data_IF_888505766160
#
_entry.id   IF_888505766160
#
_cell.length_a   1.000
_cell.length_b   1.000
_cell.length_c   1.000
_cell.angle_alpha   90.00
_cell.angle_beta   90.00
_cell.angle_gamma   90.00
#
_symmetry.space_group_name_H-M   'P 1'
#
loop_
_entity.id
_entity.type
_entity.pdbx_description
1 polymer ?
#
# COMPACT_ATOMS: atom_id res chain seq x y z
N UNK A 1 -0.54 -0.14 -30.88
CA UNK A 1 -0.48 -1.10 -30.70
C UNK A 1 -0.88 -2.38 -30.48
N UNK A 2 -2.51 -2.30 -30.37
CA UNK A 2 -2.80 -3.81 -30.02
C UNK A 2 -3.19 -4.23 -31.86
N UNK A 3 -3.66 -2.97 -32.94
CA UNK A 3 -3.87 -3.72 -34.26
C UNK A 3 -2.14 -4.29 -34.32
N UNK A 4 -1.25 -3.92 -34.39
CA UNK A 4 0.03 -4.51 -35.08
C UNK A 4 0.26 -5.53 -34.32
N UNK A 5 0.06 -5.26 -32.94
CA UNK A 5 0.47 -7.00 -32.93
C UNK A 5 -0.72 -8.60 -32.85
N UNK A 6 -1.71 -7.98 -33.30
CA UNK A 6 -3.10 -8.69 -33.88
C UNK A 6 -2.19 -9.36 -35.53
N UNK A 7 -1.57 -7.77 -36.04
CA UNK A 7 -0.95 -8.66 -37.42
C UNK A 7 0.46 -9.45 -37.11
N UNK A 8 1.20 -9.51 -36.17
CA UNK A 8 2.25 -10.12 -35.78
C UNK A 8 1.75 -11.50 -35.41
N UNK A 9 1.00 -11.47 -34.65
CA UNK A 9 0.42 -12.76 -34.25
C UNK A 9 -0.35 -13.40 -35.22
N UNK A 10 -1.25 -13.22 -36.08
CA UNK A 10 -1.85 -13.55 -37.40
C UNK A 10 -1.01 -13.99 -38.43
N UNK A 11 0.77 -13.24 -38.47
CA UNK A 11 1.55 -13.67 -39.53
C UNK A 11 2.40 -15.16 -39.08
N UNK A 12 2.64 -15.00 -37.91
CA UNK A 12 3.41 -15.99 -36.89
C UNK A 12 2.63 -17.67 -36.77
N UNK A 13 1.14 -17.27 -36.89
CA UNK A 13 0.06 -18.39 -36.92
C UNK A 13 0.52 -19.37 -38.23
N UNK A 14 0.41 -18.14 -39.48
CA UNK A 14 0.26 -18.74 -40.63
C UNK A 14 1.77 -19.72 -40.60
N UNK A 15 2.44 -18.96 -40.14
CA UNK A 15 3.80 -19.63 -40.58
C UNK A 15 4.41 -20.70 -39.75
N UNK A 16 3.68 -20.95 -38.51
CA UNK A 16 3.75 -22.19 -37.90
C UNK A 16 2.83 -22.83 -38.79
N UNK A 17 1.68 -22.76 -39.21
CA UNK A 17 0.78 -23.97 -39.80
C UNK A 17 1.83 -24.66 -40.82
N UNK A 18 2.24 -23.24 -41.50
CA UNK A 18 2.93 -23.71 -42.96
C UNK A 18 4.23 -24.76 -42.59
N UNK A 19 4.98 -24.44 -41.38
CA UNK A 19 6.24 -25.26 -40.81
C UNK A 19 6.01 -26.62 -40.38
N UNK A 20 5.04 -26.59 -39.58
CA UNK A 20 4.10 -27.91 -39.28
C UNK A 20 3.80 -28.95 -40.55
N UNK A 21 3.27 -28.34 -41.23
CA UNK A 21 2.97 -29.20 -42.47
C UNK A 21 3.92 -29.24 -43.41
N UNK A 22 5.60 -28.78 -43.27
CA UNK A 22 6.43 -28.81 -44.37
C UNK A 22 7.42 -29.73 -43.21
N UNK A 23 7.01 -30.01 -42.11
CA UNK A 23 7.65 -31.16 -41.72
C UNK A 23 6.76 -32.39 -41.45
N UNK A 24 5.64 -32.41 -41.41
CA UNK A 24 4.76 -33.45 -41.71
C UNK A 24 4.81 -34.04 -43.46
N UNK A 25 5.34 -33.14 -44.07
CA UNK A 25 5.82 -33.95 -45.74
C UNK A 25 6.67 -33.93 -45.84
N UNK A 26 7.87 -33.71 -45.52
CA UNK A 26 9.15 -34.08 -45.62
C UNK A 26 10.06 -32.74 -46.82
N UNK A 27 8.74 -31.95 -47.12
CA UNK A 27 9.31 -31.00 -48.06
C UNK A 27 10.21 -29.88 -47.40
N UNK A 28 11.28 -29.84 -46.71
CA UNK A 28 12.66 -28.62 -46.25
C UNK A 28 12.73 -28.02 -46.95
N UNK A 29 12.47 -27.05 -47.07
CA UNK A 29 13.12 -25.20 -47.49
C UNK A 29 13.96 -24.38 -46.98
N UNK A 30 15.13 -25.13 -46.96
CA UNK A 30 15.96 -23.57 -45.75
C UNK A 30 15.75 -22.15 -45.84
N UNK A 31 15.39 -21.70 -47.25
CA UNK A 31 14.80 -20.30 -46.85
C UNK A 31 13.51 -20.08 -46.17
N UNK A 32 12.90 -21.03 -46.08
CA UNK A 32 11.59 -20.41 -45.54
C UNK A 32 12.11 -20.86 -44.25
N UNK A 33 12.61 -21.75 -43.56
CA UNK A 33 13.14 -22.32 -42.26
C UNK A 33 14.06 -20.38 -41.96
N UNK A 34 14.65 -20.16 -42.42
CA UNK A 34 15.62 -18.79 -42.20
C UNK A 34 14.72 -17.53 -41.71
N UNK A 35 13.43 -17.31 -42.86
CA UNK A 35 12.30 -16.59 -42.77
C UNK A 35 11.56 -16.59 -41.35
N UNK A 36 11.34 -17.71 -40.64
CA UNK A 36 11.01 -18.58 -39.58
C UNK A 36 11.77 -17.84 -38.59
N UNK A 37 12.64 -18.46 -38.66
CA UNK A 37 14.00 -18.54 -36.98
C UNK A 37 13.96 -16.88 -36.91
N UNK A 38 13.98 -15.98 -38.40
CA UNK A 38 14.44 -14.41 -38.13
C UNK A 38 13.14 -13.59 -37.94
N UNK A 39 11.74 -14.23 -38.16
CA UNK A 39 10.85 -13.54 -37.94
C UNK A 39 10.55 -13.90 -36.42
N UNK A 40 10.82 -15.01 -35.59
CA UNK A 40 10.88 -15.44 -34.06
C UNK A 40 11.95 -14.36 -33.54
N UNK A 41 13.26 -14.30 -33.88
CA UNK A 41 14.44 -13.60 -33.43
C UNK A 41 13.79 -12.27 -33.08
N UNK A 42 13.16 -11.67 -34.33
CA UNK A 42 12.58 -10.14 -34.54
C UNK A 42 12.02 -10.51 -33.27
N UNK A 43 10.95 -11.03 -32.97
CA UNK A 43 9.85 -10.70 -31.53
C UNK A 43 10.23 -11.22 -30.97
N UNK A 44 11.03 -12.34 -30.42
CA UNK A 44 12.03 -12.08 -29.11
C UNK A 44 12.75 -10.81 -28.79
N UNK A 45 13.01 -10.21 -29.97
CA UNK A 45 14.44 -9.32 -29.58
C UNK A 45 13.21 -7.56 -29.01
N UNK A 46 11.90 -7.70 -29.87
CA UNK A 46 11.05 -6.91 -29.79
C UNK A 46 10.24 -7.04 -27.82
N UNK A 47 10.00 -8.57 -27.97
CA UNK A 47 9.82 -8.65 -26.71
C UNK A 47 10.79 -8.42 -25.41
N UNK A 48 11.93 -8.66 -25.64
CA UNK A 48 13.16 -7.90 -24.75
C UNK A 48 13.37 -6.76 -24.77
N UNK A 49 13.52 -5.95 -26.41
CA UNK A 49 13.22 -4.59 -25.90
C UNK A 49 12.12 -3.72 -25.27
N UNK A 50 11.00 -4.37 -25.46
CA UNK A 50 9.51 -3.83 -25.22
C UNK A 50 9.87 -4.50 -23.52
N UNK A 51 10.07 -5.50 -22.88
CA UNK A 51 10.32 -5.58 -21.90
C UNK A 51 11.39 -4.67 -20.80
N UNK A 52 12.70 -4.50 -21.61
CA UNK A 52 14.09 -3.54 -20.96
C UNK A 52 12.89 -1.90 -21.50
N UNK A 53 12.15 -1.88 -22.07
CA UNK A 53 11.34 -0.43 -22.55
C UNK A 53 10.64 -0.26 -20.47
N UNK A 54 9.92 -1.13 -20.67
CA UNK A 54 8.86 -1.00 -19.44
C UNK A 54 10.02 -1.67 -18.16
N UNK A 55 10.56 -1.91 -17.93
CA UNK A 55 11.44 -2.21 -16.64
C UNK A 55 12.33 -1.19 -16.74
N UNK A 56 13.21 -0.58 -17.74
CA UNK A 56 13.47 1.11 -17.74
C UNK A 56 13.13 2.16 -17.26
N UNK A 57 11.20 1.93 -17.67
CA UNK A 57 10.42 3.52 -17.78
C UNK A 57 10.57 3.22 -15.70
N UNK A 58 10.27 2.02 -15.11
CA UNK A 58 10.09 1.81 -14.00
C UNK A 58 11.54 2.19 -13.14
N UNK A 59 12.65 1.95 -13.82
CA UNK A 59 14.31 2.13 -13.08
C UNK A 59 14.40 3.78 -13.44
N UNK A 60 13.96 4.44 -14.56
CA UNK A 60 14.31 5.69 -14.48
C UNK A 60 14.40 6.73 -13.20
N UNK A 61 15.68 7.08 -12.93
CA UNK A 61 16.12 7.60 -11.53
C UNK A 61 14.61 8.98 -11.31
N UNK A 62 14.25 8.94 -10.31
CA UNK A 62 13.70 10.26 -9.88
C UNK A 62 14.56 10.92 -10.45
N UNK A 63 13.86 12.41 -10.65
CA UNK A 63 14.32 13.29 -11.31
C UNK A 63 13.77 14.44 -10.31
N UNK A 64 14.39 15.02 -9.38
CA UNK A 64 14.06 16.26 -8.94
C UNK A 64 13.47 17.60 -8.99
N UNK A 65 14.03 18.01 -10.32
CA UNK A 65 13.61 19.17 -10.91
C UNK A 65 12.28 18.76 -11.36
N UNK A 66 11.95 17.47 -12.12
CA UNK A 66 11.10 17.39 -13.29
C UNK A 66 9.86 16.92 -11.62
N UNK A 67 9.84 15.74 -11.08
CA UNK A 67 9.01 15.68 -9.90
C UNK A 67 8.97 16.41 -8.46
N UNK A 68 9.18 18.12 -8.60
CA UNK A 68 9.10 18.79 -7.68
C UNK A 68 7.31 18.99 -7.43
N UNK A 69 6.91 18.94 -6.30
CA UNK A 69 5.80 18.60 -5.69
C UNK A 69 5.59 19.95 -4.97
N UNK A 70 6.62 21.29 -4.83
CA UNK A 70 6.73 21.75 -3.79
C UNK A 70 6.55 23.28 -5.13
N UNK A 71 5.75 23.40 -5.66
CA UNK A 71 5.79 24.76 -6.51
C UNK A 71 5.03 25.71 -5.60
N UNK A 72 4.54 24.88 -4.37
CA UNK A 72 3.88 26.11 -3.43
C UNK A 72 4.71 26.64 -3.07
N UNK A 73 5.13 28.08 -3.21
CA UNK A 73 6.12 29.05 -2.63
C UNK A 73 5.94 29.22 -0.72
N UNK A 74 4.47 29.08 -0.79
CA UNK A 74 3.97 28.82 1.07
C UNK A 74 2.68 28.61 0.81
N UNK A 75 2.50 27.13 2.16
CA UNK A 75 1.85 26.64 2.37
C UNK A 75 1.03 27.53 3.29
N UNK A 76 -0.22 28.15 2.81
CA UNK A 76 -0.76 29.25 3.53
C UNK A 76 -1.10 28.72 5.03
N UNK A 77 -0.93 29.91 6.00
CA UNK A 77 -0.44 29.79 7.69
C UNK A 77 -1.81 29.28 8.16
N UNK A 78 -2.75 29.14 7.65
CA UNK A 78 -4.21 29.06 8.22
C UNK A 78 -3.99 27.27 8.07
N UNK A 79 -3.57 26.80 7.27
CA UNK A 79 -3.43 25.23 6.97
C UNK A 79 -2.22 24.52 8.36
N UNK A 80 -1.57 25.56 8.43
CA UNK A 80 -0.83 25.20 9.99
C UNK A 80 -1.05 25.68 11.06
N UNK A 81 -2.64 26.00 11.14
CA UNK A 81 -3.09 25.91 12.47
C UNK A 81 -2.87 24.98 13.12
N UNK A 82 -2.95 24.38 14.50
CA UNK A 82 -3.27 23.50 15.50
C UNK A 82 -4.47 23.55 15.50
N UNK A 83 -5.43 22.75 14.89
CA UNK A 83 -6.92 21.82 15.38
C UNK A 83 -7.08 20.98 16.59
N UNK A 84 -7.79 20.95 17.42
CA UNK A 84 -8.17 20.25 18.84
C UNK A 84 -8.40 18.76 18.08
N UNK A 85 -8.82 18.84 17.07
CA UNK A 85 -9.59 17.66 16.20
C UNK A 85 -7.66 17.02 15.43
N UNK A 86 -6.54 17.80 15.72
CA UNK A 86 -5.12 17.18 15.25
C UNK A 86 -4.59 15.82 15.51
N UNK A 87 -4.61 14.90 14.13
CA UNK A 87 -3.96 13.98 13.99
C UNK A 87 -2.39 13.71 13.91
N UNK A 88 -1.22 12.69 14.43
CA UNK A 88 -0.25 12.71 14.37
C UNK A 88 -0.55 11.15 13.00
N UNK A 89 0.27 11.18 12.25
CA UNK A 89 0.07 10.20 10.83
C UNK A 89 1.27 9.44 10.99
N UNK A 90 1.04 8.02 11.37
CA UNK A 90 2.42 7.19 11.25
C UNK A 90 2.23 6.24 10.07
N UNK A 91 3.90 6.33 9.57
CA UNK A 91 3.87 5.55 7.94
C UNK A 91 5.36 4.56 8.30
N UNK A 92 5.36 4.05 7.58
CA UNK A 92 6.90 2.99 7.27
C UNK A 92 6.83 2.48 6.18
N UNK A 93 8.35 2.62 5.61
CA UNK A 93 8.72 2.21 4.77
C UNK A 93 9.84 1.86 4.37
N UNK A 94 9.84 -0.37 4.63
CA UNK A 94 10.92 -1.20 4.82
C UNK A 94 10.90 -1.25 3.21
N UNK A 95 12.30 -1.33 2.71
CA UNK A 95 12.51 -2.00 1.41
C UNK A 95 12.48 -3.66 1.22
N UNK A 96 11.47 -4.16 0.97
CA UNK A 96 10.86 -5.55 0.19
C UNK A 96 11.79 -5.44 -0.77
N UNK A 97 12.21 -5.08 -1.60
CA UNK A 97 12.52 -5.17 -2.95
C UNK A 97 11.64 -5.16 -4.04
N UNK A 98 11.73 -6.44 -4.89
CA UNK A 98 10.64 -6.69 -5.94
C UNK A 98 9.43 -8.18 -5.65
N UNK A 99 8.61 -7.72 -5.21
CA UNK A 99 7.53 -9.15 -5.14
C UNK A 99 6.23 -8.95 -5.89
N UNK A 100 5.95 -9.97 -6.32
CA UNK A 100 4.57 -11.01 -6.48
C UNK A 100 3.59 -10.27 -5.70
N UNK A 101 2.36 -9.30 -6.04
CA UNK A 101 1.18 -8.94 -5.28
C UNK A 101 -0.01 -9.47 -5.75
N UNK A 102 -0.92 -10.98 -6.18
CA UNK A 102 -1.81 -10.99 -6.10
C UNK A 102 -2.00 -12.08 -7.32
N UNK A 103 -2.61 -12.92 -8.15
CA UNK A 103 -2.62 -14.41 -8.33
C UNK A 103 -2.09 -13.95 -10.32
N UNK A 104 -2.55 -12.67 -10.42
CA UNK A 104 -2.02 -12.13 -11.73
C UNK A 104 -0.13 -12.46 -12.34
N UNK A 105 -0.20 -12.56 -13.67
CA UNK A 105 1.10 -13.30 -13.66
C UNK A 105 2.20 -11.93 -13.85
N UNK A 106 1.63 -10.58 -13.68
CA UNK A 106 2.33 -9.77 -13.69
C UNK A 106 1.90 -8.77 -12.77
N UNK A 107 1.70 -8.93 -11.73
CA UNK A 107 1.38 -8.02 -10.37
C UNK A 107 2.07 -8.54 -10.03
N UNK A 108 3.37 -7.18 -10.09
CA UNK A 108 4.45 -7.31 -9.51
C UNK A 108 4.57 -5.68 -8.63
N UNK A 109 5.13 -5.57 -7.22
CA UNK A 109 5.27 -4.13 -7.06
C UNK A 109 6.75 -4.17 -6.78
N UNK A 110 7.63 -3.14 -6.78
CA UNK A 110 8.61 -2.75 -6.78
C UNK A 110 8.96 -1.55 -5.36
N UNK A 111 10.13 -1.37 -5.28
CA UNK A 111 10.48 -0.47 -4.27
C UNK A 111 10.12 1.09 -4.62
N UNK A 112 10.79 1.15 -6.46
CA UNK A 112 10.09 2.44 -7.28
C UNK A 112 8.69 2.79 -6.79
N UNK A 113 7.34 1.96 -7.43
CA UNK A 113 6.38 2.30 -7.14
C UNK A 113 5.89 2.55 -5.86
N UNK A 114 6.30 1.82 -4.88
CA UNK A 114 5.97 3.00 -3.57
C UNK A 114 6.34 3.98 -3.27
N UNK A 115 7.73 4.44 -3.90
CA UNK A 115 8.64 5.42 -4.00
C UNK A 115 7.55 6.89 -4.18
N UNK A 116 7.04 6.57 -5.63
CA UNK A 116 5.92 7.22 -6.24
C UNK A 116 4.86 7.31 -5.46
N UNK A 117 4.39 6.39 -4.69
CA UNK A 117 3.15 6.64 -3.77
C UNK A 117 3.41 7.28 -2.75
N UNK A 118 4.78 7.25 -2.17
CA UNK A 118 5.15 8.07 -0.68
C UNK A 118 4.72 9.71 -1.03
N UNK A 119 4.93 10.16 -2.53
CA UNK A 119 5.14 11.45 -2.90
C UNK A 119 3.66 12.59 -2.21
N UNK A 120 2.70 11.67 -2.14
CA UNK A 120 1.48 12.15 -1.93
C UNK A 120 1.88 12.38 -0.21
N UNK A 121 2.75 12.24 0.37
CA UNK A 121 3.09 12.90 1.79
C UNK A 121 3.30 14.31 1.81
N UNK A 122 3.90 14.73 0.83
CA UNK A 122 4.24 16.09 0.44
C UNK A 122 3.11 17.51 0.05
N UNK A 123 2.01 16.33 0.04
CA UNK A 123 0.62 17.01 0.06
C UNK A 123 -0.15 17.05 1.24
N UNK A 124 0.33 16.33 2.16
CA UNK A 124 -0.53 16.15 3.32
C UNK A 124 0.24 16.97 4.68
N UNK A 125 -0.60 18.05 5.24
CA UNK A 125 -0.07 18.98 6.03
C UNK A 125 -0.33 18.44 7.62
N UNK A 126 -0.77 17.42 7.79
CA UNK A 126 -0.43 17.10 9.24
C UNK A 126 0.79 16.54 9.25
N UNK A 127 1.14 16.36 10.73
CA UNK A 127 2.16 16.31 11.44
C UNK A 127 2.86 14.55 10.82
N UNK A 128 3.85 14.25 10.77
CA UNK A 128 4.22 12.92 10.22
C UNK A 128 5.38 12.06 11.02
N UNK A 129 5.07 11.18 11.79
CA UNK A 129 6.07 10.29 12.20
C UNK A 129 6.66 8.83 10.83
N UNK A 130 7.70 9.40 10.14
CA UNK A 130 8.02 8.18 9.14
C UNK A 130 9.07 7.46 9.49
N UNK A 131 8.97 5.83 9.88
CA UNK A 131 9.82 5.06 9.48
C UNK A 131 10.56 4.16 8.67
N UNK A 132 11.97 5.12 8.71
CA UNK A 132 12.26 4.24 7.14
C UNK A 132 13.62 3.66 7.60
N UNK A 133 14.02 2.76 6.54
CA UNK A 133 14.94 1.94 6.70
C UNK A 133 16.21 2.45 6.46
N UNK A 134 16.46 2.64 4.60
CA UNK A 134 17.34 2.96 4.24
C UNK A 134 17.77 4.69 4.03
N UNK A 135 19.18 4.75 4.14
CA UNK A 135 19.19 6.30 4.07
C UNK A 135 19.12 7.17 2.85
N UNK A 136 19.08 6.67 1.51
CA UNK A 136 18.58 6.99 0.66
C UNK A 136 17.19 7.38 0.61
N UNK A 137 16.11 6.55 0.98
CA UNK A 137 14.80 6.93 1.16
C UNK A 137 14.65 7.81 2.42
N UNK A 138 15.03 8.09 3.47
CA UNK A 138 15.10 9.10 4.24
C UNK A 138 15.52 10.22 3.78
N UNK A 139 16.51 10.74 2.71
CA UNK A 139 16.25 11.53 2.41
C UNK A 139 15.64 11.80 0.82
N UNK A 140 15.08 11.20 0.73
CA UNK A 140 13.93 11.21 -0.46
C UNK A 140 12.43 11.58 0.25
N UNK A 141 12.60 11.22 1.34
CA UNK A 141 11.30 11.71 1.72
C UNK A 141 11.28 13.01 2.80
N UNK A 142 12.26 13.49 3.00
CA UNK A 142 13.14 14.97 3.76
C UNK A 142 12.41 15.81 2.29
N UNK A 143 12.86 14.97 0.98
CA UNK A 143 12.95 16.07 -0.08
C UNK A 143 11.69 16.42 -0.60
N UNK A 144 10.42 15.31 -0.02
CA UNK A 144 8.90 14.90 -0.66
C UNK A 144 8.14 15.86 0.71
N UNK A 145 8.65 16.34 1.66
CA UNK A 145 8.42 16.67 3.10
C UNK A 145 8.81 18.60 2.87
N UNK A 146 9.79 18.67 1.98
CA UNK A 146 10.53 19.82 2.17
C UNK A 146 9.86 21.23 2.37
N UNK A 147 8.41 21.60 1.35
CA UNK A 147 7.54 22.91 1.58
C UNK A 147 6.87 22.69 2.62
N UNK A 148 6.93 22.10 3.77
CA UNK A 148 6.46 21.81 4.72
C UNK A 148 7.14 22.19 6.11
N UNK A 149 6.82 23.00 6.90
CA UNK A 149 8.23 23.52 8.48
C UNK A 149 8.67 22.22 8.98
N UNK A 150 10.08 21.89 8.86
CA UNK A 150 10.82 21.03 9.54
C UNK A 150 9.96 20.44 10.78
N UNK A 151 9.55 21.18 11.73
CA UNK A 151 8.79 20.73 12.78
C UNK A 151 7.12 19.89 12.56
N UNK A 152 7.02 19.68 11.47
CA UNK A 152 5.62 18.93 10.80
C UNK A 152 6.56 17.65 10.47
N UNK A 153 7.57 17.16 10.74
CA UNK A 153 8.13 15.97 10.16
C UNK A 153 8.86 15.48 11.43
N UNK A 154 9.01 14.41 11.50
CA UNK A 154 10.15 13.30 12.56
C UNK A 154 10.01 11.87 11.64
N UNK A 155 11.36 12.16 11.03
CA UNK A 155 11.87 10.45 10.44
C UNK A 155 12.70 9.85 11.58
N UNK A 156 12.67 8.62 11.19
CA UNK A 156 13.31 7.42 12.28
C UNK A 156 13.84 6.84 11.59
N UNK A 157 14.98 6.32 11.47
CA UNK A 157 15.66 5.24 11.16
C UNK A 157 15.18 3.91 11.90
N UNK A 158 15.30 3.32 10.94
CA UNK A 158 14.96 1.76 12.03
C UNK A 158 15.26 0.58 11.05
N UNK A 159 16.35 -0.46 11.92
CA UNK A 159 16.10 -1.58 11.19
C UNK A 159 15.26 -2.61 11.62
N UNK A 160 14.86 -3.03 10.53
CA UNK A 160 13.93 -4.08 10.50
C UNK A 160 14.20 -5.44 11.56
N UNK A 161 15.50 -5.69 11.72
CA UNK A 161 15.52 -7.01 12.72
C UNK A 161 15.47 -6.28 14.46
N UNK A 162 15.07 -4.99 14.55
CA UNK A 162 14.68 -4.41 15.73
C UNK A 162 13.65 -4.26 16.00
N UNK A 163 13.28 -4.44 15.09
CA UNK A 163 11.39 -4.30 15.40
C UNK A 163 10.95 -5.96 15.81
N UNK A 164 9.69 -5.75 16.78
CA UNK A 164 9.57 -6.73 17.97
C UNK A 164 8.85 -8.09 16.56
N UNK A 165 8.12 -7.46 15.66
CA UNK A 165 7.67 -8.77 14.49
C UNK A 165 8.58 -9.37 14.05
N UNK A 166 10.03 -8.82 13.33
CA UNK A 166 10.67 -9.57 13.12
C UNK A 166 11.15 -10.41 14.07
N UNK A 167 11.31 -10.55 15.05
CA UNK A 167 11.96 -11.88 16.31
C UNK A 167 10.72 -13.03 15.25
N UNK A 168 9.63 -13.08 14.87
CA UNK A 168 8.72 -14.17 14.46
C UNK A 168 8.91 -14.55 12.57
N UNK A 169 10.16 -13.79 12.31
CA UNK A 169 10.39 -14.09 11.06
C UNK A 169 10.32 -15.55 10.65
N UNK A 170 11.28 -16.27 11.44
CA UNK A 170 11.52 -17.95 11.37
C UNK A 170 10.15 -18.18 11.42
N UNK A 171 9.86 -18.16 12.62
CA UNK A 171 8.47 -19.21 12.89
C UNK A 171 7.52 -18.98 11.53
N UNK A 172 7.00 -17.74 11.25
CA UNK A 172 6.62 -17.49 9.99
C UNK A 172 6.96 -17.92 9.11
N UNK A 173 8.17 -18.57 8.81
CA UNK A 173 8.88 -18.89 7.62
C UNK A 173 8.60 -21.10 7.54
N UNK A 174 8.81 -20.84 9.12
CA UNK A 174 8.93 -22.66 9.09
C UNK A 174 6.57 -22.98 8.63
N UNK A 175 5.95 -22.05 9.25
CA UNK A 175 4.81 -22.31 8.97
C UNK A 175 4.57 -22.03 7.34
N UNK A 176 5.04 -21.42 6.35
CA UNK A 176 4.80 -20.84 5.70
C UNK A 176 5.72 -22.11 4.67
N UNK A 177 6.47 -22.85 5.01
CA UNK A 177 7.37 -23.95 4.79
C UNK A 177 6.43 -24.80 4.11
N UNK A 178 5.35 -24.96 5.10
CA UNK A 178 4.68 -26.51 4.99
C UNK A 178 3.74 -26.51 3.91
N UNK A 179 3.95 -27.90 3.39
CA UNK A 179 3.44 -28.44 2.10
C UNK A 179 1.65 -28.27 2.04
N UNK A 180 1.26 -28.24 3.07
CA UNK A 180 -0.44 -28.00 3.41
C UNK A 180 -0.54 -26.44 3.98
N UNK A 181 0.36 -25.60 3.98
CA UNK A 181 -0.05 -24.22 3.81
C UNK A 181 -0.65 -23.79 2.85
N UNK A 182 -1.65 -22.98 2.72
CA UNK A 182 -2.23 -22.06 1.83
C UNK A 182 -1.00 -20.74 1.24
N UNK A 183 -1.08 -20.78 -0.15
CA UNK A 183 0.08 -20.04 -0.76
C UNK A 183 -0.98 -18.55 -1.39
N UNK A 184 -0.62 -17.57 -0.99
CA UNK A 184 -1.21 -16.41 -1.44
C UNK A 184 -0.54 -15.25 -1.60
N UNK A 185 0.05 -14.62 -2.48
CA UNK A 185 1.18 -13.66 -2.89
C UNK A 185 0.46 -12.14 -2.41
N UNK A 186 1.43 -12.20 -1.54
CA UNK A 186 2.34 -11.63 -1.34
C UNK A 186 2.78 -12.87 0.28
N UNK A 187 1.15 -12.68 1.01
CA UNK A 187 0.89 -12.83 2.30
C UNK A 187 1.26 -14.08 3.26
N UNK A 188 0.81 -15.23 2.41
CA UNK A 188 2.03 -16.23 2.94
C UNK A 188 2.92 -17.39 2.16
N UNK A 189 3.60 -16.17 1.45
CA UNK A 189 4.66 -16.76 0.32
C UNK A 189 6.15 -16.09 1.27
N UNK A 190 5.96 -14.61 1.05
CA UNK A 190 7.23 -14.19 1.67
C UNK A 190 6.87 -13.72 3.52
N UNK A 191 7.44 -14.39 4.26
CA UNK A 191 7.43 -14.17 5.43
C UNK A 191 7.85 -12.63 5.94
N UNK A 192 9.02 -12.28 5.86
CA UNK A 192 9.56 -10.91 5.48
C UNK A 192 8.19 -9.50 4.97
N UNK A 193 6.99 -9.77 4.23
CA UNK A 193 6.22 -8.96 4.59
C UNK A 193 5.14 -9.21 4.93
N UNK A 194 4.70 -10.39 5.36
CA UNK A 194 3.86 -10.65 6.91
C UNK A 194 4.55 -9.99 8.43
N UNK A 195 6.00 -9.92 8.24
CA UNK A 195 6.32 -9.44 9.48
C UNK A 195 6.31 -7.70 9.39
N UNK A 196 6.57 -7.65 8.06
CA UNK A 196 6.43 -6.15 7.74
C UNK A 196 4.88 -5.64 8.14
N UNK A 197 3.80 -6.11 7.83
CA UNK A 197 2.70 -5.58 8.04
C UNK A 197 2.13 -5.47 9.64
N UNK A 198 2.76 -6.74 10.32
CA UNK A 198 3.23 -6.62 11.47
C UNK A 198 3.43 -5.58 12.22
N UNK A 199 4.81 -4.84 11.64
CA UNK A 199 5.70 -3.82 12.04
C UNK A 199 4.87 -2.87 12.59
N UNK A 200 3.42 -2.49 11.31
CA UNK A 200 3.11 -1.06 11.48
C UNK A 200 2.43 -1.05 13.09
N UNK A 201 2.52 -2.17 13.94
CA UNK A 201 1.62 -2.03 14.95
C UNK A 201 3.12 -1.75 16.08
N UNK A 202 3.85 -2.12 15.68
CA UNK A 202 5.34 -1.61 16.56
C UNK A 202 5.51 -0.42 16.51
N UNK A 203 5.32 0.35 15.32
CA UNK A 203 5.64 1.82 15.12
C UNK A 203 4.69 2.49 15.54
N UNK A 204 3.68 2.54 15.47
CA UNK A 204 2.80 3.05 16.16
C UNK A 204 2.44 2.96 17.80
N UNK A 205 2.68 1.94 18.69
CA UNK A 205 2.75 2.24 19.43
C UNK A 205 4.05 2.63 19.75
N UNK A 206 5.23 2.75 19.21
CA UNK A 206 6.45 3.71 19.63
C UNK A 206 6.14 5.10 19.17
N UNK A 207 5.13 5.54 17.95
CA UNK A 207 5.17 6.77 18.18
C UNK A 207 4.01 7.66 19.13
N UNK A 208 2.92 6.91 19.38
CA UNK A 208 2.17 6.85 20.45
C UNK A 208 2.70 7.12 21.89
N UNK A 209 3.72 6.38 22.02
CA UNK A 209 4.56 6.82 23.55
C UNK A 209 5.42 7.84 23.64
N UNK A 210 5.72 8.35 22.08
CA UNK A 210 6.79 8.95 22.33
C UNK A 210 6.13 10.42 22.36
N UNK A 211 5.45 10.69 21.57
CA UNK A 211 3.95 11.58 21.22
C UNK A 211 4.42 12.85 20.69
N UNK A 212 5.30 12.58 19.87
CA UNK A 212 6.48 13.88 19.50
C UNK A 212 5.48 15.52 18.96
N UNK A 213 4.14 15.33 18.66
CA UNK A 213 3.67 16.18 18.26
C UNK A 213 2.60 16.93 19.47
N UNK A 214 2.18 16.03 20.57
CA UNK A 214 1.24 16.35 21.26
C UNK A 214 -0.09 16.21 20.95
N UNK A 215 -0.80 15.71 19.77
CA UNK A 215 -1.61 15.47 19.25
C UNK A 215 -2.66 14.43 20.23
N UNK A 216 -3.73 14.84 20.15
CA UNK A 216 -5.14 13.77 20.43
C UNK A 216 -5.29 12.56 19.93
N UNK A 217 -5.06 12.55 18.49
CA UNK A 217 -5.94 11.13 17.30
C UNK A 217 -4.21 10.81 16.70
N UNK A 218 -4.28 9.36 16.67
CA UNK A 218 -3.06 8.60 16.02
C UNK A 218 -4.03 7.90 14.95
N UNK A 219 -2.56 8.15 13.08
CA UNK A 219 -3.50 7.32 12.39
C UNK A 219 -2.39 6.98 11.83
N UNK A 220 -2.30 5.26 11.45
CA UNK A 220 -1.85 4.91 10.37
C UNK A 220 -2.00 4.91 9.07
N UNK A 221 -1.06 4.97 8.19
CA UNK A 221 -1.53 5.86 6.84
C UNK A 221 -0.16 4.85 6.22
N UNK A 222 -0.99 3.90 5.03
CA UNK A 222 0.32 2.97 3.78
C UNK A 222 0.72 4.18 3.93
N UNK A 223 1.71 3.97 2.74
CA UNK A 223 2.32 4.68 1.59
C UNK A 223 1.57 4.47 0.72
N UNK A 224 0.61 3.59 0.09
CA UNK A 224 -0.01 3.63 -1.18
C UNK A 224 -1.69 4.31 -0.95
N UNK A 225 -1.75 4.62 0.47
CA UNK A 225 -3.34 4.96 0.83
C UNK A 225 -3.83 6.08 -0.46
N UNK A 226 -3.39 6.76 -0.72
CA UNK A 226 -3.59 7.91 -1.47
C UNK A 226 -2.66 8.12 -3.12
N UNK A 227 -2.49 6.82 -3.80
CA UNK A 227 -1.79 6.27 -4.99
C UNK A 227 -2.25 6.91 -5.96
N UNK A 228 -4.15 7.18 -5.69
CA UNK A 228 -4.61 7.69 -6.73
C UNK A 228 -4.31 9.04 -6.77
N UNK A 229 -4.00 9.46 -6.25
CA UNK A 229 -3.38 11.53 -6.11
C UNK A 229 -2.08 11.62 -6.97
N UNK A 230 -1.49 10.53 -6.62
CA UNK A 230 -0.12 10.34 -7.65
C UNK A 230 -0.45 10.82 -9.20
N UNK A 231 0.69 11.76 -9.80
CA UNK A 231 0.62 12.04 -10.86
C UNK A 231 -1.12 13.05 -11.22
N UNK A 232 -1.30 13.75 -10.16
CA UNK A 232 -2.62 14.44 -10.45
C UNK A 232 -2.12 16.02 -9.88
N UNK A 233 -3.06 17.23 -10.23
CA UNK A 233 -2.73 18.31 -9.44
C UNK A 233 -3.79 18.43 -8.60
N UNK A 234 -3.81 17.44 -7.80
CA UNK A 234 -4.95 17.47 -6.72
C UNK A 234 -4.24 18.81 -5.67
N UNK A 235 -4.86 19.12 -4.74
CA UNK A 235 -4.03 20.47 -4.16
C UNK A 235 -3.93 20.09 -2.52
N UNK A 236 -2.90 20.52 -1.60
CA UNK A 236 -2.70 20.05 -0.60
C UNK A 236 -4.16 19.72 0.38
N UNK A 237 -4.02 18.81 1.17
CA UNK A 237 -4.89 18.26 2.11
C UNK A 237 -4.24 18.03 3.77
N UNK A 238 -5.33 18.06 4.40
CA UNK A 238 -5.25 18.16 6.04
C UNK A 238 -6.32 16.72 6.26
N UNK A 239 -5.57 15.15 6.76
CA UNK A 239 -6.78 14.26 7.73
C UNK A 239 -7.30 14.37 8.30
N UNK A 240 -8.18 14.81 9.21
CA UNK A 240 -8.74 15.48 10.49
C UNK A 240 -9.91 14.30 10.34
N UNK A 241 -10.28 13.71 12.24
CA UNK A 241 -11.26 12.61 12.16
C UNK A 241 -12.48 12.71 11.62
N UNK A 242 -13.24 11.87 11.16
CA UNK A 242 -14.66 12.18 10.65
C UNK A 242 -15.24 12.97 11.63
N UNK A 243 -16.19 13.67 11.53
CA UNK A 243 -17.06 14.57 12.05
C UNK A 243 -18.23 13.53 13.73
N UNK A 244 -17.91 12.46 13.17
CA UNK A 244 -18.98 11.50 13.79
C UNK A 244 -18.18 10.41 14.33
N UNK A 245 -16.51 10.64 14.24
CA UNK A 245 -15.97 10.13 15.45
C UNK A 245 -16.04 9.60 16.51
N UNK A 246 -16.01 8.34 17.17
CA UNK A 246 -16.46 7.65 17.98
C UNK A 246 -14.80 7.65 18.89
N UNK A 247 -14.33 8.40 19.78
CA UNK A 247 -13.27 8.63 20.76
C UNK A 247 -13.08 6.84 21.23
N UNK A 248 -13.87 6.21 22.29
CA UNK A 248 -13.32 5.20 22.27
C UNK A 248 -13.50 3.73 21.27
N UNK A 249 -13.53 4.17 20.38
CA UNK A 249 -13.03 3.18 19.17
C UNK A 249 -12.05 3.31 18.03
N UNK A 250 -11.63 2.15 17.72
CA UNK A 250 -10.74 1.85 16.57
C UNK A 250 -11.31 2.27 15.38
N UNK A 251 -10.90 3.28 14.59
CA UNK A 251 -11.38 3.38 13.28
C UNK A 251 -10.79 2.78 12.09
N UNK A 252 -11.50 1.62 11.58
CA UNK A 252 -11.06 1.28 9.52
C UNK A 252 -11.61 1.23 8.85
N UNK A 253 -11.73 1.39 7.47
CA UNK A 253 -12.30 1.00 6.28
C UNK A 253 -12.83 -0.74 6.37
N UNK A 254 -13.84 -0.77 6.07
CA UNK A 254 -14.58 -2.05 5.82
C UNK A 254 -14.30 -2.57 4.80
N UNK A 255 -13.61 -3.55 4.45
CA UNK A 255 -13.44 -4.38 2.90
C UNK A 255 -14.80 -5.05 2.35
N UNK A 256 -14.96 -6.02 3.94
CA UNK A 256 -15.91 -7.11 3.56
C UNK A 256 -17.06 -7.48 4.38
N UNK A 257 -17.78 -8.00 5.27
CA UNK A 257 -18.83 -8.45 6.34
C UNK A 257 -18.01 -9.38 7.28
N UNK A 258 -17.99 -9.21 8.24
CA UNK A 258 -17.77 -9.72 9.10
C UNK A 258 -18.57 -10.92 9.51
N UNK A 259 -17.89 -11.95 9.63
CA UNK A 259 -19.00 -13.12 10.31
C UNK A 259 -17.92 -13.84 11.26
N UNK A 260 -18.15 -13.72 12.60
CA UNK A 260 -17.81 -14.33 13.99
C UNK A 260 -17.30 -15.66 14.02
N UNK A 261 -18.66 -16.50 13.65
CA UNK A 261 -18.47 -17.89 13.52
C UNK A 261 -17.63 -18.91 12.66
N UNK A 262 -16.33 -18.25 11.67
CA UNK A 262 -15.31 -18.32 11.59
C UNK A 262 -14.19 -18.40 12.32
N UNK A 263 -13.53 -20.22 11.81
CA UNK A 263 -12.19 -20.22 12.88
C UNK A 263 -11.55 -19.30 12.59
N UNK A 264 -10.11 -19.11 13.95
CA UNK A 264 -8.94 -18.55 12.90
C UNK A 264 -8.40 -19.41 12.55
N UNK A 265 -8.26 -20.28 11.99
CA UNK A 265 -7.56 -21.03 11.07
C UNK A 265 -8.16 -20.92 9.26
N UNK A 266 -9.82 -20.96 9.27
CA UNK A 266 -10.32 -20.46 8.24
C UNK A 266 -10.31 -19.17 7.84
N UNK A 267 -9.73 -17.73 8.88
CA UNK A 267 -9.35 -16.70 8.30
C UNK A 267 -8.28 -16.51 8.18
N UNK A 268 -7.25 -17.57 8.63
CA UNK A 268 -5.69 -17.41 8.05
C UNK A 268 -5.43 -17.53 6.71
N UNK A 269 -6.14 -19.23 6.66
CA UNK A 269 -5.92 -20.35 5.41
C UNK A 269 -7.01 -19.38 4.07
N UNK A 270 -7.63 -18.99 4.59
CA UNK A 270 -9.01 -18.77 3.27
C UNK A 270 -8.51 -17.05 3.00
N UNK A 271 -7.67 -16.21 3.91
CA UNK A 271 -7.57 -14.71 3.40
C UNK A 271 -8.31 -13.73 3.95
N UNK A 272 -9.02 -14.76 4.92
CA UNK A 272 -10.37 -13.68 4.97
C UNK A 272 -10.11 -12.00 5.92
N UNK A 273 -10.25 -11.33 5.19
CA UNK A 273 -10.59 -9.67 5.57
C UNK A 273 -11.87 -9.06 5.62
N UNK A 274 -11.67 -8.68 6.80
CA UNK A 274 -13.08 -7.88 7.37
C UNK A 274 -12.82 -6.39 6.67
N UNK A 275 -11.32 -6.03 7.68
CA UNK A 275 -11.02 -4.12 7.91
C UNK A 275 -9.62 -4.50 7.01
N UNK A 276 -9.83 -2.92 6.36
CA UNK A 276 -8.28 -2.95 5.46
C UNK A 276 -7.34 -2.55 6.47
N UNK A 277 -5.81 -2.65 6.66
CA UNK A 277 -5.12 -2.20 6.96
C UNK A 277 -4.29 -0.87 6.41
N UNK A 278 -5.18 -0.29 5.62
CA UNK A 278 -4.64 0.68 4.55
C UNK A 278 -4.67 2.09 5.42
N UNK A 279 -5.95 2.44 6.63
CA UNK A 279 -5.23 3.55 7.89
C UNK A 279 -6.09 2.81 8.72
N UNK A 280 -5.37 3.23 9.91
CA UNK A 280 -5.88 2.77 11.61
C UNK A 280 -5.82 3.96 12.21
N UNK A 281 -7.51 4.50 12.88
CA UNK A 281 -7.31 5.78 13.50
C UNK A 281 -8.14 5.83 14.80
N UNK A 282 -7.41 5.94 15.63
CA UNK A 282 -7.79 6.05 17.29
C UNK A 282 -7.22 7.57 17.80
N UNK A 283 -7.59 7.59 19.32
CA UNK A 283 -6.87 8.37 20.63
C UNK A 283 -5.59 7.80 20.64
N UNK A 284 -4.42 8.50 21.39
CA UNK A 284 -3.31 7.70 21.91
C UNK A 284 -3.72 6.28 22.73
N UNK A 285 -4.54 6.77 23.53
CA UNK A 285 -4.64 6.01 24.46
C UNK A 285 -5.63 4.17 23.56
N UNK A 286 -6.42 4.74 22.73
CA UNK A 286 -7.42 3.45 22.26
C UNK A 286 -6.01 2.61 21.34
N UNK A 287 -4.92 3.19 20.60
CA UNK A 287 -4.14 3.12 19.20
C UNK A 287 -3.17 2.01 20.38
N UNK A 288 -2.93 2.50 21.62
CA UNK A 288 -2.18 1.53 22.72
C UNK A 288 -2.71 0.35 23.12
N UNK A 289 -3.76 0.45 23.70
CA UNK A 289 -4.82 -0.62 24.01
C UNK A 289 -4.66 -1.73 23.00
N UNK A 290 -5.24 -1.30 21.59
CA UNK A 290 -5.34 -1.82 20.38
C UNK A 290 -3.80 -2.66 19.82
N UNK A 291 -2.78 -1.92 20.12
CA UNK A 291 -1.63 -2.28 19.23
C UNK A 291 -1.02 -3.47 20.42
N UNK A 292 -1.50 -3.40 21.67
CA UNK A 292 -0.88 -4.68 22.65
C UNK A 292 -1.74 -5.76 22.79
N UNK A 293 -2.59 -5.90 22.17
CA UNK A 293 -3.66 -6.69 21.97
C UNK A 293 -3.43 -7.13 20.76
N UNK A 294 -3.14 -6.72 20.24
CA UNK A 294 -3.33 -7.17 18.46
C UNK A 294 -1.73 -7.95 18.72
N UNK A 295 -0.62 -7.58 19.45
CA UNK A 295 0.63 -8.39 19.49
C UNK A 295 0.14 -9.48 19.79
N UNK A 296 -0.71 -9.45 21.12
CA UNK A 296 -0.71 -10.88 21.54
C UNK A 296 -1.98 -12.10 20.55
N UNK A 297 -2.77 -11.83 20.32
CA UNK A 297 -3.39 -11.66 19.19
C UNK A 297 -2.54 -13.12 17.78
N UNK A 298 -1.51 -12.08 17.26
CA UNK A 298 0.01 -12.31 16.94
C UNK A 298 0.60 -13.38 17.29
N UNK A 299 0.73 -13.35 18.52
CA UNK A 299 1.29 -14.80 19.26
C UNK A 299 0.67 -16.17 19.77
N UNK A 300 -0.85 -15.95 19.87
CA UNK A 300 -1.36 -16.87 20.05
C UNK A 300 -2.02 -17.44 18.81
N UNK A 301 -1.88 -16.59 17.77
CA UNK A 301 -2.15 -17.42 16.36
C UNK A 301 -0.60 -18.33 16.01
N UNK A 302 0.68 -17.74 16.65
CA UNK A 302 1.63 -18.35 15.64
C UNK A 302 1.90 -19.70 16.85
N UNK A 303 1.51 -19.82 17.62
CA UNK A 303 1.60 -21.19 18.60
C UNK A 303 0.96 -21.86 18.07
N UNK A 304 -0.38 -21.95 18.01
CA UNK A 304 -1.69 -22.60 16.88
C UNK A 304 -0.64 -23.02 15.37
N UNK A 305 0.51 -22.74 15.09
CA UNK A 305 1.28 -22.59 13.78
C UNK A 305 0.26 -21.73 12.96
N UNK A 306 -0.42 -20.98 12.88
CA UNK A 306 -1.78 -19.91 11.93
C UNK A 306 -0.51 -18.85 11.90
N UNK A 307 -0.52 -18.15 10.57
CA UNK A 307 -0.15 -17.07 10.17
C UNK A 307 -0.59 -16.23 9.14
N UNK A 308 -0.83 -15.28 9.25
CA UNK A 308 -1.00 -13.98 7.77
C UNK A 308 -0.97 -12.97 7.74
N UNK A 309 -1.46 -11.91 7.20
CA UNK A 309 -0.97 -10.36 7.30
C UNK A 309 -1.97 -9.88 8.22
N UNK A 310 -1.79 -8.42 9.02
CA UNK A 310 -2.52 -7.42 9.66
C UNK A 310 -4.16 -7.71 9.58
N UNK A 311 -4.47 -8.10 8.33
CA UNK A 311 -6.15 -7.83 8.19
C UNK A 311 -6.58 -9.37 8.65
N UNK A 312 -5.80 -10.72 8.57
CA UNK A 312 -6.63 -11.71 8.82
C UNK A 312 -6.52 -11.72 9.99
N UNK A 313 -5.18 -11.26 10.38
CA UNK A 313 -5.20 -11.25 12.14
C UNK A 313 -6.29 -10.99 13.03
N UNK A 314 -6.47 -9.28 12.67
CA UNK A 314 -7.88 -8.61 12.66
C UNK A 314 -9.21 -9.19 12.92
N UNK A 315 -9.48 -9.95 11.70
CA UNK A 315 -10.15 -10.68 11.51
C UNK A 315 -10.33 -12.00 12.35
N UNK A 316 -9.50 -12.47 12.65
CA UNK A 316 -9.73 -14.01 14.08
C UNK A 316 -9.29 -13.37 15.25
N UNK A 317 -9.01 -11.99 15.39
CA UNK A 317 -9.32 -11.99 16.97
C UNK A 317 -10.58 -11.60 16.95
N UNK A 318 -11.77 -11.16 16.53
CA UNK A 318 -12.55 -10.79 16.72
C UNK A 318 -13.92 -12.03 16.11
N UNK A 319 -13.07 -13.06 15.98
CA UNK A 319 -14.08 -14.51 15.93
C UNK A 319 -14.55 -15.02 17.44
N UNK A 320 -15.31 -15.45 17.61
CA UNK A 320 -16.31 -16.05 18.33
C UNK A 320 -15.41 -17.31 19.34
N UNK A 321 -14.11 -17.75 18.03
CA UNK A 321 -12.83 -18.23 19.41
C UNK A 321 -11.70 -17.67 19.98
N UNK A 322 -11.60 -16.51 19.77
CA UNK A 322 -10.06 -15.48 19.86
C UNK A 322 -10.76 -14.15 20.86
N UNK A 323 -12.41 -13.47 20.51
CA UNK A 323 -12.69 -12.79 20.95
C UNK A 323 -12.52 -12.65 22.59
N UNK A 324 -11.85 -11.04 23.19
CA UNK A 324 -11.97 -11.12 24.33
C UNK A 324 -12.79 -9.90 24.79
N UNK A 325 -13.36 -9.77 25.81
CA UNK A 325 -14.19 -8.92 26.35
C UNK A 325 -13.55 -7.28 26.28
N UNK A 326 -11.93 -7.43 26.44
CA UNK A 326 -11.57 -6.10 26.62
C UNK A 326 -11.01 -5.63 25.38
N UNK A 327 -11.44 -6.02 24.18
CA UNK A 327 -10.96 -5.91 22.93
C UNK A 327 -11.91 -4.64 22.43
N UNK A 328 -10.80 -3.44 22.22
CA UNK A 328 -11.54 -2.49 21.38
C UNK A 328 -12.59 -2.38 20.24
N UNK A 329 -13.81 -1.60 20.48
CA UNK A 329 -14.47 -1.99 19.46
C UNK A 329 -13.98 -1.24 18.75
N UNK A 330 -14.06 -1.93 16.97
CA UNK A 330 -14.02 -1.42 15.64
C UNK A 330 -15.35 -0.86 15.36
N UNK A 331 -14.95 0.63 14.93
CA UNK A 331 -15.74 1.32 13.87
C UNK A 331 -15.65 1.18 12.28
N UNK A 332 -16.15 0.38 12.12
CA UNK A 332 -15.99 -0.04 10.07
C UNK A 332 -16.44 1.37 9.45
N UNK A 333 -16.03 2.00 8.22
CA UNK A 333 -16.01 2.76 7.56
C UNK A 333 -16.61 2.64 6.30
N UNK A 334 -17.47 2.58 5.52
CA UNK A 334 -18.29 1.83 4.38
C UNK A 334 -18.26 2.96 3.32
N UNK A 335 -17.54 2.87 2.08
CA UNK A 335 -17.60 3.65 1.21
C UNK A 335 -18.54 2.81 -0.25
N UNK A 336 -19.51 3.74 -0.78
CA UNK A 336 -20.11 2.70 -2.30
C UNK A 336 -19.24 3.08 -3.26
N UNK A 337 -19.35 2.39 -4.20
CA UNK A 337 -18.69 2.88 -5.75
C UNK A 337 -18.71 4.44 -6.31
N UNK A 338 -17.99 4.90 -6.38
CA UNK A 338 -18.06 6.06 -6.95
C UNK A 338 -17.89 7.28 -6.01
N UNK A 339 -18.33 6.99 -4.40
CA UNK A 339 -18.24 8.22 -3.47
C UNK A 339 -16.77 8.12 -3.30
N UNK A 340 -16.62 9.48 -2.99
CA UNK A 340 -15.11 9.81 -2.53
C UNK A 340 -14.28 9.90 -4.14
N UNK A 341 -14.61 10.14 -5.29
CA UNK A 341 -13.90 9.46 -6.44
C UNK A 341 -13.44 7.82 -6.17
N UNK A 342 -13.39 7.26 -5.07
CA UNK A 342 -12.86 5.71 -5.54
C UNK A 342 -13.74 5.32 -5.95
N UNK A 343 -12.92 4.03 -6.63
CA UNK A 343 -13.91 3.08 -7.34
C UNK A 343 -12.83 1.25 -7.53
N UNK A 344 -13.60 0.72 -7.72
CA UNK A 344 -13.57 -0.85 -7.81
C UNK A 344 -13.19 -1.51 -6.39
N UNK A 345 -11.71 -2.02 -6.08
CA UNK A 345 -11.65 -1.68 -4.43
C UNK A 345 -10.96 -1.34 -3.67
N UNK A 346 -10.22 0.07 -4.46
CA UNK A 346 -9.70 1.10 -3.60
C UNK A 346 -11.60 1.40 -2.58
N UNK A 347 -12.65 1.80 -3.38
CA UNK A 347 -13.89 2.00 -2.50
C UNK A 347 -14.03 1.47 -0.99
N UNK A 348 -13.05 0.05 -0.90
CA UNK A 348 -13.40 -0.52 0.16
C UNK A 348 -12.25 -0.36 0.98
N UNK A 349 -11.39 -0.62 0.80
CA UNK A 349 -9.53 -0.57 1.31
C UNK A 349 -9.16 0.64 1.91
N UNK A 350 -9.97 2.15 0.63
CA UNK A 350 -9.11 3.37 1.17
C UNK A 350 -10.23 3.98 1.83
N UNK A 351 -11.55 3.81 2.08
CA UNK A 351 -12.38 4.70 2.73
C UNK A 351 -12.48 5.66 3.85
N UNK A 352 -11.35 4.97 4.78
CA UNK A 352 -11.07 6.10 5.84
C UNK A 352 -10.67 6.88 5.93
N UNK A 353 -9.42 6.80 5.03
CA UNK A 353 -8.76 7.90 4.54
C UNK A 353 -8.88 9.07 4.02
N UNK A 354 -10.42 8.52 2.95
CA UNK A 354 -11.13 9.48 1.97
C UNK A 354 -12.15 10.11 2.56
N UNK A 355 -12.49 9.38 3.85
CA UNK A 355 -13.76 10.17 4.78
C UNK A 355 -12.92 11.05 5.78
N UNK A 356 -11.34 10.80 5.91
CA UNK A 356 -10.65 12.02 6.93
C UNK A 356 -10.05 12.69 6.02
N UNK A 357 -10.39 13.10 4.61
CA UNK A 357 -9.69 13.77 4.06
C UNK A 357 -10.23 15.41 3.68
N UNK A 358 -9.36 16.14 4.33
CA UNK A 358 -10.42 17.16 3.63
C UNK A 358 -9.02 18.22 2.59
N UNK A 359 -9.82 18.42 1.60
CA UNK A 359 -9.52 19.14 0.79
C UNK A 359 -9.20 20.62 0.86
N UNK A 360 -8.28 21.53 0.83
CA UNK A 360 -8.48 23.09 0.72
C UNK A 360 -8.21 22.97 -0.94
N UNK A 361 -9.78 23.83 -0.97
CA UNK A 361 -9.62 24.78 -2.08
C UNK A 361 -9.19 26.05 -1.78
N UNK A 362 -8.28 26.34 -3.29
CA UNK A 362 -7.67 27.79 -3.15
C UNK A 362 -9.09 28.71 -3.54
N UNK A 363 -9.18 29.53 -2.36
CA UNK A 363 -10.43 30.42 -2.48
C UNK A 363 -9.55 31.22 -3.44
N UNK A 364 -10.24 31.23 -4.38
CA UNK A 364 -9.91 31.97 -5.96
C UNK A 364 -10.80 33.44 -5.22
N UNK A 365 -9.78 34.60 -5.21
CA UNK A 365 -10.59 35.41 -4.66
C UNK A 365 -11.76 35.87 -5.83
N UNK A 366 -12.78 35.35 -5.69
CA UNK A 366 -14.53 36.44 -6.64
C UNK A 366 -14.13 37.50 -6.90
N UNK A 367 -13.12 37.76 -8.55
CA UNK A 367 -13.32 39.21 -8.54
C UNK A 367 -14.74 39.62 -8.87
N UNK A 368 -15.59 40.08 -7.76
CA UNK A 368 -16.51 40.72 -7.79
C UNK A 368 -16.55 42.44 -8.34
N UNK A 369 -16.20 42.40 -9.31
CA UNK A 369 -16.19 43.72 -9.95
C UNK A 369 -17.34 44.65 -9.83
N UNK A 370 -17.21 45.27 -8.83
CA UNK A 370 -18.27 46.76 -8.71
C UNK A 370 -17.91 47.21 -9.82
N UNK A 371 -18.96 46.76 -11.02
CA UNK A 371 -19.63 47.78 -12.03
C UNK A 371 -20.42 48.85 -11.21
N UNK A 372 -19.88 50.18 -11.00
CA UNK A 372 -20.64 51.24 -10.86
C UNK A 372 -20.75 52.45 -12.08
#
# INVERSE_FOLDING_TARGET
MMTFVKLIVGKLRRHWITFKMSLYYGKWSLRRNVKFFSALSVLGLCIFVLYHIVFHIELLPWNPAVDRWCDYEDVPSYMLRTDPDEMTIVTMFLDLGYFKKGEQLFAYHSPYKYKRWMRTFGRMVNHVVAYIENDNDIEYFKEIRSCLPPSYTTIIKVHRHELSSFRHLETIRHIYARPSYPKHYPNTVYAEYSCTMHAKYDVLENACNANYFETPYFAWVDVGLFRNLDGTDYPLFKLIPPEKFHPERIGFSQAWPHDPAHSPEDSMHNKMVWVSGSMVLATKEDMLNFTRDYKIAVKELLDQGLSNTDQEVIYAMYSAKMRKPHYMKIKPYICHQGQLGLRGADSRYFCLGYVCKKAWEKRVPSLVGTVG
#
